data_IF_648799089329
#
_entry.id   IF_648799089329
#
_cell.length_a   1.000
_cell.length_b   1.000
_cell.length_c   1.000
_cell.angle_alpha   90.00
_cell.angle_beta   90.00
_cell.angle_gamma   90.00
#
_symmetry.space_group_name_H-M   'P 1'
#
loop_
_entity.id
_entity.type
_entity.pdbx_description
1 polymer ?
#
# COMPACT_ATOMS: atom_id res chain seq x y z
N UNK A 1 4.33 -16.36 -15.27
CA UNK A 1 4.12 -15.67 -16.14
C UNK A 1 5.72 -14.49 -15.73
N UNK A 2 6.44 -13.71 -16.41
CA UNK A 2 7.46 -13.16 -15.89
C UNK A 2 8.75 -13.65 -15.63
N UNK A 3 9.45 -14.81 -15.72
CA UNK A 3 10.47 -15.39 -14.49
C UNK A 3 11.58 -14.58 -14.91
N UNK A 4 11.79 -13.86 -15.96
CA UNK A 4 13.53 -12.79 -15.95
C UNK A 4 12.92 -11.44 -15.65
N UNK A 5 11.72 -11.10 -15.10
CA UNK A 5 11.48 -9.74 -15.24
C UNK A 5 11.67 -9.17 -13.49
N UNK A 6 12.45 -8.39 -13.03
CA UNK A 6 11.88 -7.81 -11.61
C UNK A 6 11.13 -7.33 -11.46
N UNK A 7 9.73 -8.12 -10.72
CA UNK A 7 8.63 -7.37 -10.04
C UNK A 7 8.47 -6.47 -9.26
N UNK A 8 8.55 -4.88 -9.52
CA UNK A 8 9.08 -3.64 -8.96
C UNK A 8 8.07 -3.23 -8.44
N UNK A 9 7.68 -3.58 -7.34
CA UNK A 9 6.36 -3.31 -6.58
C UNK A 9 6.57 -1.77 -5.65
N UNK A 10 5.59 -0.75 -5.99
CA UNK A 10 5.26 0.31 -5.65
C UNK A 10 4.50 0.31 -3.92
N UNK A 11 5.36 0.76 -2.81
CA UNK A 11 5.04 0.60 -1.65
C UNK A 11 5.53 1.91 -0.89
N UNK A 12 4.61 1.82 0.12
CA UNK A 12 5.54 3.09 0.85
C UNK A 12 6.11 2.42 2.45
N UNK A 13 6.77 3.09 3.00
CA UNK A 13 7.84 2.77 3.99
C UNK A 13 7.43 2.01 5.04
N UNK A 14 6.37 2.54 5.71
CA UNK A 14 5.92 2.47 7.02
C UNK A 14 4.21 1.78 6.68
N UNK A 15 3.95 0.33 6.81
CA UNK A 15 2.44 0.06 6.60
C UNK A 15 2.32 -0.94 5.71
N UNK A 16 2.53 -0.50 3.95
CA UNK A 16 2.39 -1.51 2.85
C UNK A 16 3.25 -2.28 2.84
N UNK A 17 5.04 -1.88 3.24
CA UNK A 17 5.93 -2.70 2.72
C UNK A 17 5.43 -3.89 3.34
N UNK A 18 5.09 -3.65 4.57
CA UNK A 18 5.65 -4.59 6.18
C UNK A 18 3.91 -5.93 5.58
N UNK A 19 3.20 -4.83 5.25
CA UNK A 19 1.58 -5.51 5.39
C UNK A 19 2.27 -6.66 4.10
N UNK A 20 2.75 -6.18 2.66
CA UNK A 20 2.81 -6.45 1.38
C UNK A 20 3.58 -8.25 1.85
N UNK A 21 4.81 -7.71 2.44
CA UNK A 21 5.70 -9.06 2.59
C UNK A 21 4.98 -10.08 3.39
N UNK A 22 4.23 -9.46 4.83
CA UNK A 22 3.41 -10.77 5.45
C UNK A 22 2.38 -11.46 4.87
N UNK A 23 1.52 -10.26 3.76
CA UNK A 23 0.82 -11.37 2.62
C UNK A 23 1.45 -12.41 1.94
N UNK A 24 2.88 -12.07 1.34
CA UNK A 24 3.29 -12.69 0.76
C UNK A 24 3.97 -13.95 1.57
N UNK A 25 4.49 -14.03 2.61
CA UNK A 25 4.63 -15.15 3.63
C UNK A 25 3.66 -16.07 3.72
N UNK A 26 2.22 -15.69 3.98
CA UNK A 26 1.50 -16.23 4.01
C UNK A 26 0.83 -16.75 2.53
N UNK A 27 0.84 -16.44 1.53
CA UNK A 27 1.32 -17.11 0.28
C UNK A 27 1.99 -18.04 0.04
N UNK A 28 3.08 -18.50 0.80
CA UNK A 28 4.00 -19.22 0.64
C UNK A 28 5.02 -18.81 -0.14
N UNK A 29 5.16 -17.69 -0.31
CA UNK A 29 6.29 -16.86 -0.52
C UNK A 29 7.69 -17.13 0.09
N UNK A 30 8.95 -18.13 -0.30
CA UNK A 30 10.05 -18.09 0.99
C UNK A 30 11.27 -17.49 0.22
N UNK A 31 11.15 -17.04 -0.61
CA UNK A 31 12.39 -16.91 -1.47
C UNK A 31 12.92 -15.32 -0.56
N UNK A 32 14.02 -14.64 -0.70
CA UNK A 32 14.19 -13.39 -0.41
C UNK A 32 13.32 -12.28 -1.15
N UNK A 33 13.12 -11.28 -0.55
CA UNK A 33 12.23 -10.30 -1.07
C UNK A 33 13.21 -8.92 -1.02
N UNK A 34 13.49 -8.66 -2.29
CA UNK A 34 14.65 -7.73 -2.04
C UNK A 34 13.86 -5.62 -1.82
N UNK A 35 14.71 -4.66 -0.75
CA UNK A 35 14.42 -3.78 -0.73
C UNK A 35 14.66 -2.90 -1.40
N UNK A 36 14.27 -1.49 -1.73
CA UNK A 36 15.04 -0.16 -1.76
C UNK A 36 15.40 0.08 -0.13
N UNK A 37 16.48 0.63 -0.24
CA UNK A 37 17.24 1.03 1.49
C UNK A 37 16.15 1.83 2.02
N UNK A 38 15.34 2.56 1.22
CA UNK A 38 14.59 3.59 2.51
C UNK A 38 13.54 3.10 2.56
N UNK A 39 13.36 0.95 2.78
CA UNK A 39 12.24 0.22 3.10
C UNK A 39 13.16 -0.18 4.34
N UNK A 40 14.09 -0.17 4.36
CA UNK A 40 15.17 -1.15 4.91
C UNK A 40 14.71 -1.26 6.94
N UNK A 41 15.27 0.21 7.30
CA UNK A 41 15.23 0.83 8.80
C UNK A 41 13.43 0.21 9.25
N UNK A 42 13.15 0.87 8.92
CA UNK A 42 11.51 0.28 9.28
C UNK A 42 11.06 -1.18 9.20
N UNK A 43 11.78 -2.25 8.36
CA UNK A 43 11.62 -3.34 8.63
C UNK A 43 12.68 -4.32 9.31
N UNK A 44 13.73 -3.48 9.39
CA UNK A 44 14.13 -4.01 10.72
C UNK A 44 13.95 -3.88 11.73
N UNK A 45 13.42 -2.64 11.99
CA UNK A 45 12.56 -1.80 13.10
C UNK A 45 11.30 -3.15 13.73
N UNK A 46 10.55 -3.61 12.56
CA UNK A 46 9.52 -4.67 12.87
C UNK A 46 10.32 -6.07 13.21
N UNK A 47 11.26 -6.62 12.81
CA UNK A 47 12.25 -7.77 13.00
C UNK A 47 12.82 -7.68 14.51
N UNK A 48 13.20 -7.00 14.83
CA UNK A 48 13.64 -6.04 16.03
C UNK A 48 12.35 -6.11 17.29
N UNK A 49 11.02 -6.38 16.87
CA UNK A 49 10.04 -6.29 17.21
C UNK A 49 9.18 -7.34 17.45
N UNK A 50 9.85 -8.55 16.97
CA UNK A 50 9.03 -9.65 16.82
C UNK A 50 8.42 -10.04 15.98
N UNK A 51 8.42 -9.00 14.65
CA UNK A 51 7.43 -9.48 13.23
C UNK A 51 8.08 -9.96 12.90
N UNK A 52 7.59 -11.60 12.16
CA UNK A 52 8.98 -12.43 10.83
C UNK A 52 8.54 -11.84 9.77
N UNK A 53 9.37 -11.03 9.37
CA UNK A 53 9.01 -10.38 7.76
C UNK A 53 10.02 -11.56 6.88
N UNK A 54 11.35 -12.62 7.51
CA UNK A 54 11.26 -13.63 7.07
C UNK A 54 12.90 -12.99 5.93
N UNK A 55 13.38 -13.63 4.94
CA UNK A 55 14.58 -13.04 4.42
C UNK A 55 14.81 -11.69 3.43
N UNK A 56 14.70 -10.55 3.88
CA UNK A 56 14.81 -9.42 3.15
C UNK A 56 16.17 -9.08 3.07
N UNK A 57 16.73 -8.31 1.51
CA UNK A 57 17.93 -8.34 1.18
C UNK A 57 17.67 -6.94 0.32
N UNK A 58 19.01 -5.84 0.51
CA UNK A 58 19.31 -4.48 -0.24
C UNK A 58 19.24 -5.08 -1.44
N UNK A 59 18.09 -4.73 -2.38
CA UNK A 59 17.74 -4.43 -3.66
C UNK A 59 19.32 -3.73 -4.56
N UNK A 60 19.93 -2.66 -4.01
CA UNK A 60 20.91 -2.05 -3.94
C UNK A 60 22.64 -2.40 -4.21
N UNK A 61 22.57 -3.51 -3.35
CA UNK A 61 23.83 -4.79 -3.41
C UNK A 61 23.81 -5.59 -4.22
N UNK A 62 22.14 -6.11 -4.85
CA UNK A 62 22.72 -7.36 -5.75
C UNK A 62 22.89 -7.10 -6.79
N UNK A 63 23.40 -8.20 -7.79
CA UNK A 63 23.74 -8.13 -8.87
C UNK A 63 22.01 -8.16 -9.62
N UNK A 64 22.76 -7.63 -11.04
CA UNK A 64 21.24 -7.98 -12.40
C UNK A 64 20.55 -9.16 -11.95
N UNK A 65 21.61 -10.17 -12.46
CA UNK A 65 20.72 -11.41 -12.12
C UNK A 65 20.23 -11.94 -11.53
N UNK A 66 20.63 -11.97 -10.16
CA UNK A 66 19.85 -12.20 -8.66
C UNK A 66 18.09 -11.57 -8.37
N UNK A 67 18.19 -10.09 -9.02
CA UNK A 67 16.91 -9.74 -9.15
C UNK A 67 15.54 -10.17 -10.23
N UNK A 68 16.16 -11.15 -11.23
CA UNK A 68 15.53 -11.14 -12.22
C UNK A 68 14.32 -12.31 -11.68
N UNK A 69 12.93 -11.92 -12.28
CA UNK A 69 12.14 -12.70 -11.28
C UNK A 69 11.93 -12.52 -10.11
N UNK A 70 12.69 -11.97 -9.14
CA UNK A 70 12.79 -11.67 -8.12
C UNK A 70 11.48 -10.49 -7.91
N UNK A 71 11.02 -10.69 -6.70
CA UNK A 71 10.03 -9.36 -5.76
C UNK A 71 11.05 -8.29 -5.54
N UNK A 72 11.00 -6.91 -5.61
CA UNK A 72 11.31 -6.06 -5.85
C UNK A 72 10.50 -4.74 -4.63
N UNK A 73 10.56 -4.68 -3.52
CA UNK A 73 10.03 -3.21 -2.91
C UNK A 73 10.75 -2.30 -2.93
N UNK A 74 10.07 -1.39 -3.16
CA UNK A 74 10.35 0.76 -3.77
C UNK A 74 9.70 1.06 -3.52
N UNK A 75 9.66 2.68 -2.77
CA UNK A 75 8.84 3.65 -2.90
C UNK A 75 8.37 3.84 -4.31
N UNK A 76 7.17 4.11 -4.60
CA UNK A 76 6.83 4.49 -5.73
C UNK A 76 7.59 5.49 -6.39
N UNK A 77 7.81 6.78 -5.79
CA UNK A 77 9.08 7.76 -6.67
C UNK A 77 10.43 7.05 -7.07
N UNK A 78 10.54 6.01 -6.03
CA UNK A 78 11.79 5.41 -6.81
C UNK A 78 12.14 4.38 -7.62
N UNK A 79 10.76 4.15 -7.89
CA UNK A 79 9.97 3.24 -9.60
C UNK A 79 10.10 4.46 -10.48
N UNK A 80 9.87 5.42 -9.66
CA UNK A 80 9.57 6.56 -11.51
C UNK A 80 11.20 6.76 -11.62
N UNK A 81 12.12 6.75 -11.01
CA UNK A 81 13.46 7.88 -11.02
C UNK A 81 14.89 6.86 -11.68
N UNK A 82 15.80 7.42 -11.75
CA UNK A 82 17.08 6.84 -12.10
C UNK A 82 17.26 5.27 -11.53
N UNK A 83 16.68 5.09 -10.18
CA UNK A 83 17.30 3.89 -9.91
C UNK A 83 16.34 2.61 -10.24
N UNK A 84 15.42 2.87 -10.83
CA UNK A 84 15.05 1.66 -10.88
C UNK A 84 15.31 0.71 -12.67
N UNK A 85 16.35 1.40 -13.24
CA UNK A 85 17.36 1.12 -14.39
C UNK A 85 18.26 0.25 -14.33
N UNK A 86 18.47 -0.19 -12.17
CA UNK A 86 19.29 -1.12 -12.34
C UNK A 86 18.36 -2.55 -11.92
N UNK A 87 17.13 -2.47 -12.18
CA UNK A 87 16.11 -3.38 -12.32
C UNK A 87 16.37 -4.11 -13.99
N UNK A 88 16.51 -5.65 -13.93
CA UNK A 88 16.05 -6.20 -15.06
C UNK A 88 14.74 -5.97 -15.76
N UNK A 89 14.39 -5.33 -16.94
CA UNK A 89 13.47 -5.48 -17.59
C UNK A 89 12.10 -4.94 -16.27
N UNK A 90 11.76 -3.97 -15.75
CA UNK A 90 11.34 -4.05 -13.79
C UNK A 90 9.76 -3.95 -14.86
N UNK A 91 8.74 -5.12 -14.40
CA UNK A 91 7.41 -5.23 -14.23
C UNK A 91 7.12 -4.39 -13.30
N UNK A 92 6.18 -3.32 -13.54
CA UNK A 92 5.98 -1.98 -12.50
C UNK A 92 4.86 -2.55 -11.90
N UNK A 93 4.92 -2.82 -10.99
CA UNK A 93 3.40 -2.99 -9.81
C UNK A 93 3.52 -2.24 -8.64
N UNK A 94 2.33 -2.22 -8.30
CA UNK A 94 1.88 -0.47 -7.65
C UNK A 94 0.60 -1.30 -6.41
N UNK A 95 0.87 -1.66 -5.03
CA UNK A 95 -0.17 -1.95 -4.01
C UNK A 95 -0.78 -0.75 -3.07
N UNK A 96 -2.04 -0.41 -3.95
CA UNK A 96 -2.72 0.83 -3.52
C UNK A 96 -4.17 0.46 -3.27
N UNK A 97 -5.35 0.89 -2.67
CA UNK A 97 -6.62 0.58 -2.84
C UNK A 97 -6.88 1.58 -4.34
N UNK A 98 -6.12 2.50 -4.44
CA UNK A 98 -5.91 3.32 -5.93
C UNK A 98 -6.20 2.68 -7.18
N UNK A 99 -5.61 1.43 -7.15
CA UNK A 99 -5.44 0.61 -8.18
C UNK A 99 -6.91 0.06 -9.17
N UNK A 100 -7.91 -0.04 -8.00
CA UNK A 100 -9.12 -0.44 -8.12
C UNK A 100 -9.72 1.06 -9.26
N UNK A 101 -9.30 2.01 -9.47
CA UNK A 101 -9.19 2.93 -10.80
C UNK A 101 -8.26 3.17 -11.99
N UNK A 102 -8.93 2.28 -12.88
CA UNK A 102 -8.45 1.72 -14.03
C UNK A 102 -7.17 2.97 -14.58
N UNK A 103 -7.74 4.28 -14.56
CA UNK A 103 -7.22 5.33 -15.04
C UNK A 103 -6.33 5.70 -14.44
N UNK A 104 -6.06 5.30 -13.04
CA UNK A 104 -4.86 5.95 -12.03
C UNK A 104 -3.63 4.83 -12.04
N UNK A 105 -3.64 3.74 -12.54
CA UNK A 105 -3.21 2.44 -12.92
C UNK A 105 -2.32 2.87 -14.04
N UNK A 106 -3.12 3.06 -15.16
CA UNK A 106 -2.87 3.46 -16.77
C UNK A 106 -1.85 4.89 -16.59
N UNK A 107 -2.12 5.71 -15.69
CA UNK A 107 -1.27 6.87 -15.93
C UNK A 107 -0.28 7.25 -15.15
N UNK A 108 0.30 5.78 -14.41
CA UNK A 108 1.14 6.13 -13.57
C UNK A 108 1.99 3.97 -14.14
N UNK A 109 1.76 4.29 -15.11
CA UNK A 109 2.02 2.90 -16.25
C UNK A 109 2.78 1.63 -15.15
N UNK A 110 1.58 1.74 -14.42
CA UNK A 110 1.31 0.42 -13.78
C UNK A 110 0.70 -0.92 -14.53
N UNK A 111 1.52 -1.62 -14.85
CA UNK A 111 1.19 -2.93 -15.25
C UNK A 111 0.71 -4.21 -14.53
N UNK A 112 1.02 -4.25 -13.17
CA UNK A 112 0.18 -4.80 -12.56
C UNK A 112 -0.23 -4.26 -11.11
N UNK A 113 -1.90 -3.83 -11.00
CA UNK A 113 -2.02 -3.29 -10.44
C UNK A 113 -2.80 -4.06 -9.47
N UNK A 114 -2.26 -3.77 -7.70
CA UNK A 114 -2.68 -4.81 -7.00
C UNK A 114 -3.36 -4.33 -5.76
N UNK A 115 -5.11 -4.33 -5.90
CA UNK A 115 -5.43 -3.64 -4.84
C UNK A 115 -5.67 -4.38 -3.86
N UNK A 116 -4.73 -3.40 -2.89
CA UNK A 116 -4.85 -3.25 -1.25
C UNK A 116 -4.89 -2.16 -0.67
N UNK A 117 -5.56 -1.88 0.21
CA UNK A 117 -5.58 -0.96 1.24
C UNK A 117 -5.43 -0.89 2.59
N UNK A 118 -4.74 0.07 3.44
CA UNK A 118 -4.41 -0.30 5.01
C UNK A 118 -5.49 0.60 5.41
N UNK A 119 -6.38 0.80 4.84
CA UNK A 119 -7.52 1.78 5.54
C UNK A 119 -8.84 0.62 5.71
N UNK A 120 -9.76 1.27 6.78
CA UNK A 120 -11.24 0.61 6.84
C UNK A 120 -11.92 0.20 5.63
N UNK A 121 -12.59 -0.93 5.25
CA UNK A 121 -13.28 -0.70 4.29
C UNK A 121 -14.72 -0.71 4.77
N UNK A 122 -15.86 -0.82 4.04
CA UNK A 122 -17.34 0.06 4.28
C UNK A 122 -17.85 -0.71 5.05
N UNK A 123 -18.05 -2.28 5.07
CA UNK A 123 -18.49 -2.60 6.26
C UNK A 123 -17.59 -2.47 7.49
N UNK A 124 -16.92 -2.20 7.92
CA UNK A 124 -15.84 -1.99 8.70
C UNK A 124 -15.75 -0.75 9.11
N UNK A 125 -15.84 0.43 8.60
CA UNK A 125 -16.32 1.73 8.84
C UNK A 125 -17.55 1.86 9.92
N UNK A 126 -18.95 1.09 9.14
CA UNK A 126 -20.30 0.73 9.72
C UNK A 126 -20.22 0.27 11.07
N UNK A 127 -19.68 -0.63 11.13
CA UNK A 127 -19.32 -1.91 12.69
C UNK A 127 -18.72 -1.26 13.27
N UNK A 128 -17.92 -0.24 13.31
CA UNK A 128 -17.15 0.85 13.66
C UNK A 128 -18.51 1.76 14.39
N UNK A 129 -19.13 2.61 13.30
CA UNK A 129 -20.19 3.51 14.25
C UNK A 129 -21.22 2.75 15.33
N UNK A 130 -21.07 1.23 14.83
CA UNK A 130 -22.42 0.57 15.62
C UNK A 130 -21.47 0.42 17.25
N UNK A 131 -20.21 -0.46 17.21
CA UNK A 131 -19.34 -0.75 18.34
C UNK A 131 -19.46 0.68 19.10
N UNK A 132 -19.27 1.53 18.62
CA UNK A 132 -18.92 3.16 19.35
C UNK A 132 -20.09 3.52 19.97
N UNK A 133 -20.95 3.44 19.58
CA UNK A 133 -22.46 3.97 19.48
C UNK A 133 -22.47 5.74 20.00
N UNK A 134 -21.71 6.17 19.04
CA UNK A 134 -21.74 7.83 19.17
C UNK A 134 -23.31 8.43 18.92
N UNK A 135 -23.21 9.58 20.25
CA UNK A 135 -24.20 10.15 19.48
C UNK A 135 -24.32 11.26 18.42
N UNK A 136 -23.12 11.54 18.07
CA UNK A 136 -22.72 12.36 16.39
C UNK A 136 -21.72 11.66 16.02
N UNK A 137 -21.62 11.81 14.56
CA UNK A 137 -20.48 11.07 13.79
C UNK A 137 -19.82 12.74 12.90
N UNK A 138 -18.65 12.66 12.90
CA UNK A 138 -17.73 13.83 12.20
C UNK A 138 -16.87 13.21 11.06
N UNK A 139 -17.52 13.06 9.76
CA UNK A 139 -16.37 12.56 8.53
C UNK A 139 -15.39 13.30 8.12
N UNK A 140 -14.23 12.90 7.73
CA UNK A 140 -13.56 13.52 6.96
C UNK A 140 -12.38 12.44 6.30
N UNK A 141 -11.66 12.62 5.57
CA UNK A 141 -10.77 12.34 4.66
C UNK A 141 -11.33 11.51 3.32
N UNK A 142 -12.25 11.73 3.21
CA UNK A 142 -12.49 11.15 1.63
C UNK A 142 -13.63 11.56 1.44
N UNK A 143 -14.60 10.76 0.24
CA UNK A 143 -15.82 11.35 -0.35
C UNK A 143 -17.08 10.81 1.34
N UNK A 144 -17.16 12.21 1.54
CA UNK A 144 -17.85 12.26 2.93
C UNK A 144 -19.42 12.18 3.05
N UNK A 145 -19.75 12.42 1.49
CA UNK A 145 -21.68 12.50 1.72
C UNK A 145 -22.44 11.01 2.06
N UNK A 146 -21.76 9.78 1.30
CA UNK A 146 -22.03 8.29 1.42
C UNK A 146 -21.78 7.90 2.57
N UNK A 147 -20.99 8.43 3.74
CA UNK A 147 -20.77 7.50 4.66
C UNK A 147 -21.83 8.47 5.85
N UNK A 148 -21.81 9.55 5.92
CA UNK A 148 -22.86 10.69 6.66
C UNK A 148 -24.10 10.35 6.13
N UNK A 149 -24.50 10.19 4.79
CA UNK A 149 -26.09 9.58 4.79
C UNK A 149 -26.10 8.31 5.48
N UNK A 150 -25.08 7.34 5.31
CA UNK A 150 -25.37 5.73 5.77
C UNK A 150 -25.50 5.97 7.46
N UNK A 151 -24.99 6.91 8.02
CA UNK A 151 -24.33 6.87 9.70
C UNK A 151 -26.36 7.30 9.64
N UNK A 152 -26.51 8.54 9.12
CA UNK A 152 -27.97 9.29 9.09
C UNK A 152 -29.35 8.28 9.20
N UNK A 153 -29.08 7.36 8.35
CA UNK A 153 -30.14 6.05 8.50
C UNK A 153 -30.29 4.70 9.28
N UNK A 154 -29.02 5.22 10.19
CA UNK A 154 -29.47 4.48 11.47
C UNK A 154 -29.80 5.48 12.73
N UNK A 155 -30.17 7.05 12.27
CA UNK A 155 -30.79 7.32 12.98
C UNK A 155 -30.02 8.22 14.17
N UNK A 156 -28.59 8.11 13.89
CA UNK A 156 -27.53 8.76 14.17
C UNK A 156 -27.20 10.58 13.58
N UNK A 157 -27.17 11.45 14.43
CA UNK A 157 -26.25 12.98 14.08
C UNK A 157 -25.18 12.61 13.31
N UNK A 158 -25.22 13.15 11.99
CA UNK A 158 -23.79 12.70 11.15
C UNK A 158 -23.51 14.06 10.34
N UNK A 159 -22.27 14.64 10.07
CA UNK A 159 -21.80 15.87 9.19
C UNK A 159 -20.84 15.63 8.87
N UNK A 160 -20.37 16.32 7.85
CA UNK A 160 -18.87 16.43 7.24
C UNK A 160 -17.99 17.27 8.07
N UNK A 161 -16.87 17.38 8.18
CA UNK A 161 -15.67 17.82 9.04
C UNK A 161 -15.14 18.53 8.14
N UNK A 162 -15.47 20.23 8.27
CA UNK A 162 -15.31 21.11 7.36
C UNK A 162 -14.06 21.59 7.71
N UNK A 163 -12.88 21.45 7.71
CA UNK A 163 -11.77 21.55 7.97
C UNK A 163 -11.02 22.98 7.34
N UNK A 164 -11.27 24.33 7.61
CA UNK A 164 -10.74 25.41 6.86
C UNK A 164 -9.44 25.61 6.44
N UNK A 165 -8.87 25.37 5.35
CA UNK A 165 -7.52 25.29 4.94
C UNK A 165 -6.97 23.64 4.54
N UNK A 166 -7.88 22.45 4.97
CA UNK A 166 -7.86 21.21 4.01
C UNK A 166 -8.46 21.34 3.14
N UNK A 167 -7.91 21.32 1.84
CA UNK A 167 -8.43 20.96 0.42
C UNK A 167 -8.04 19.55 0.36
N UNK A 168 -9.02 18.21 0.06
CA UNK A 168 -8.26 16.92 -0.25
C UNK A 168 -7.03 16.84 -0.67
N UNK A 169 -5.73 16.89 -0.61
CA UNK A 169 -4.50 16.87 -1.11
C UNK A 169 -4.98 15.82 -1.97
N UNK A 170 -4.83 15.60 -3.47
CA UNK A 170 -5.26 15.25 -4.93
C UNK A 170 -3.94 14.46 -4.96
N UNK A 171 -3.56 13.15 -4.15
CA UNK A 171 -2.45 11.94 -4.16
C UNK A 171 -2.87 11.51 -4.79
#
# INVERSE_FOLDING_TARGET
>A
LFPDRAHAVGVYALGKCQRLIALLRAAGYERPIYLHGALIALCELYEALGVPLGPLLPAGAAAKAELAGAIVLAPPSALADRWARRLPDPLVAAASGWMRVRQRARQRGVELPLVISDHADWPELLATVEDTDPAEVWVTHGREDALVHAVAQTGRAARALALVGFEDEAE
#
